data_IF_389978144971
#
_entry.id   IF_389978144971
#
_cell.length_a   1.000
_cell.length_b   1.000
_cell.length_c   1.000
_cell.angle_alpha   90.00
_cell.angle_beta   90.00
_cell.angle_gamma   90.00
#
_symmetry.space_group_name_H-M   'P 1'
#
loop_
_entity.id
_entity.type
_entity.pdbx_description
1 polymer ?
#
# COMPACT_ATOMS: atom_id res chain seq x y z
N UNK A 1 -9.58 -2.50 7.83
CA UNK A 1 -10.37 -1.78 7.20
C UNK A 1 -11.46 -1.85 7.77
N UNK A 2 -12.31 -2.80 7.64
CA UNK A 2 -13.44 -3.36 8.60
C UNK A 2 -13.37 -3.08 10.63
N UNK A 3 -12.11 -3.75 10.81
CA UNK A 3 -11.62 -3.84 12.12
C UNK A 3 -11.41 -2.06 12.44
N UNK A 4 -10.56 -1.50 11.94
CA UNK A 4 -10.36 -0.13 11.94
C UNK A 4 -11.74 0.48 12.48
N UNK A 5 -13.40 -0.05 11.67
CA UNK A 5 -14.47 0.81 12.58
C UNK A 5 -15.03 0.11 13.12
N UNK A 6 -14.35 -0.93 14.02
CA UNK A 6 -15.14 -1.94 15.19
C UNK A 6 -15.56 -2.86 14.56
N UNK A 7 -15.13 -3.41 13.27
CA UNK A 7 -16.05 -4.88 13.33
C UNK A 7 -17.27 -4.56 12.22
N UNK A 8 -17.80 -5.62 12.09
CA UNK A 8 -19.13 -6.11 11.19
C UNK A 8 -20.10 -5.34 12.04
N UNK A 9 -20.54 -5.39 12.73
CA UNK A 9 -21.33 -4.84 14.26
C UNK A 9 -21.40 -3.27 13.85
N UNK A 10 -20.55 -2.55 14.01
CA UNK A 10 -20.04 -1.43 14.26
C UNK A 10 -20.19 -0.72 12.48
N UNK A 11 -19.84 -1.51 11.52
CA UNK A 11 -20.04 -1.01 10.01
C UNK A 11 -21.79 -1.12 9.99
N UNK A 12 -22.40 -2.12 10.52
CA UNK A 12 -24.14 -1.79 10.14
C UNK A 12 -24.86 -0.94 11.22
N UNK A 13 -24.43 -0.77 12.34
CA UNK A 13 -24.91 0.15 12.74
C UNK A 13 -24.80 2.02 12.39
N UNK A 14 -23.70 1.94 11.86
CA UNK A 14 -23.31 3.46 11.31
C UNK A 14 -24.17 3.38 10.08
N UNK A 15 -24.71 2.21 9.14
CA UNK A 15 -25.25 1.98 8.06
C UNK A 15 -26.42 2.38 8.58
N UNK A 16 -26.80 1.80 9.54
CA UNK A 16 -28.28 2.10 10.45
C UNK A 16 -28.38 3.21 10.56
N UNK A 17 -27.39 4.35 11.28
CA UNK A 17 -27.36 5.44 11.30
C UNK A 17 -27.92 6.32 10.65
N UNK A 18 -27.36 5.88 9.35
CA UNK A 18 -27.77 6.63 7.88
C UNK A 18 -28.78 6.46 7.18
N UNK A 19 -29.61 5.57 7.85
CA UNK A 19 -30.84 4.93 7.08
C UNK A 19 -30.45 3.87 6.00
N UNK A 20 -29.38 3.82 5.68
CA UNK A 20 -28.63 2.89 5.09
C UNK A 20 -28.63 1.40 5.06
N UNK A 21 -29.14 0.79 3.49
CA UNK A 21 -29.11 -0.79 3.89
C UNK A 21 -28.08 -1.57 4.36
N UNK A 22 -28.03 -2.34 5.49
CA UNK A 22 -26.88 -3.25 6.25
C UNK A 22 -26.49 -4.00 5.14
N UNK A 23 -24.87 -4.73 5.70
CA UNK A 23 -24.70 -5.30 4.95
C UNK A 23 -24.27 -6.59 5.84
N UNK A 24 -24.48 -7.58 4.60
CA UNK A 24 -24.21 -9.09 5.38
C UNK A 24 -23.13 -9.42 5.84
N UNK A 25 -23.10 -10.09 7.11
CA UNK A 25 -21.35 -10.47 7.55
C UNK A 25 -20.18 -11.02 6.82
N UNK A 26 -20.67 -12.26 5.52
CA UNK A 26 -20.04 -13.33 4.70
C UNK A 26 -19.42 -11.81 3.43
N UNK A 27 -20.38 -10.58 3.15
CA UNK A 27 -20.09 -9.56 2.20
C UNK A 27 -19.58 -8.93 2.72
N UNK A 28 -19.23 -8.59 3.98
CA UNK A 28 -18.34 -7.13 5.05
C UNK A 28 -17.03 -8.19 4.91
N UNK A 29 -16.91 -9.60 5.23
CA UNK A 29 -15.95 -10.39 5.52
C UNK A 29 -14.89 -10.18 3.78
N UNK A 30 -15.78 -10.59 2.63
CA UNK A 30 -15.18 -10.55 1.18
C UNK A 30 -14.89 -8.77 1.16
N UNK A 31 -15.26 -8.33 1.45
CA UNK A 31 -14.81 -6.62 1.26
C UNK A 31 -13.63 -6.66 1.86
N UNK A 32 -13.58 -6.88 3.31
CA UNK A 32 -12.12 -6.82 3.88
C UNK A 32 -11.28 -7.68 3.63
N UNK A 33 -10.86 -8.70 2.31
CA UNK A 33 -10.19 -9.58 1.81
C UNK A 33 -10.02 -8.77 0.41
N UNK A 34 -11.02 -8.15 -0.24
CA UNK A 34 -10.08 -7.25 -1.44
C UNK A 34 -9.66 -6.08 -1.09
N UNK A 35 -10.23 -5.73 -0.21
CA UNK A 35 -9.48 -4.58 0.65
C UNK A 35 -7.79 -4.60 0.72
N UNK A 36 -8.00 -5.97 1.43
CA UNK A 36 -6.51 -6.43 2.15
C UNK A 36 -5.21 -6.73 0.56
N UNK A 37 -6.21 -7.45 -0.38
CA UNK A 37 -5.59 -7.51 -1.47
C UNK A 37 -5.22 -6.65 -2.40
N UNK A 38 -5.96 -5.54 -2.61
CA UNK A 38 -5.21 -4.39 -3.11
C UNK A 38 -4.46 -3.65 -2.66
N UNK A 39 -4.21 -3.46 -1.18
CA UNK A 39 -2.99 -2.97 -0.42
C UNK A 39 -1.92 -3.54 -0.73
N UNK A 40 -2.16 -5.06 -0.91
CA UNK A 40 -1.27 -5.92 -0.70
C UNK A 40 -0.19 -5.68 -2.28
N UNK A 41 -1.15 -5.68 -2.91
CA UNK A 41 -0.69 -5.30 -4.69
C UNK A 41 0.21 -4.10 -4.93
N UNK A 42 -0.76 -3.05 -3.84
CA UNK A 42 0.00 -1.39 -4.26
C UNK A 42 1.45 -1.41 -3.62
N UNK A 43 1.40 -2.50 -2.50
CA UNK A 43 2.45 -2.70 -1.51
C UNK A 43 4.07 -2.74 -1.98
N UNK A 44 3.51 -4.24 -2.78
CA UNK A 44 4.52 -4.79 -3.47
C UNK A 44 5.19 -3.77 -4.85
N UNK A 45 4.29 -3.48 -5.27
CA UNK A 45 4.44 -2.57 -6.58
C UNK A 45 5.21 -1.89 -6.07
N UNK A 46 5.05 -0.62 -4.56
CA UNK A 46 5.78 0.54 -4.45
C UNK A 46 7.07 0.08 -3.92
N UNK A 47 6.90 -1.20 -3.08
CA UNK A 47 8.17 -1.61 -2.46
C UNK A 47 9.19 -2.01 -4.06
N UNK A 48 9.10 -2.69 -5.04
CA UNK A 48 9.92 -3.20 -6.38
C UNK A 48 10.03 -1.58 -6.83
N UNK A 49 9.55 -0.80 -7.27
CA UNK A 49 9.62 0.84 -7.73
C UNK A 49 10.62 1.28 -6.76
N UNK A 50 10.65 1.63 -5.58
CA UNK A 50 11.71 2.08 -4.49
C UNK A 50 12.66 0.98 -4.39
N UNK A 51 12.91 -0.40 -4.79
CA UNK A 51 13.84 -0.60 -5.06
C UNK A 51 15.01 -0.75 -6.03
N UNK A 52 14.03 -0.42 -7.32
CA UNK A 52 14.72 -0.14 -8.77
C UNK A 52 15.31 1.46 -8.28
N UNK A 53 14.71 2.28 -8.19
CA UNK A 53 15.12 3.75 -7.92
C UNK A 53 15.97 3.67 -6.87
N UNK A 54 16.49 2.91 -5.61
CA UNK A 54 17.80 2.71 -4.55
C UNK A 54 18.61 2.19 -5.72
N UNK A 55 18.36 1.28 -6.37
CA UNK A 55 19.83 0.75 -7.49
C UNK A 55 20.00 1.69 -8.40
N UNK A 56 19.12 3.23 -9.18
CA UNK A 56 19.98 3.47 -9.75
C UNK A 56 20.62 4.58 -9.32
N UNK A 57 19.39 4.95 -8.51
CA UNK A 57 20.60 6.15 -7.12
C UNK A 57 22.14 6.14 -7.21
N UNK A 58 22.25 4.77 -6.68
CA UNK A 58 23.27 4.23 -6.18
C UNK A 58 24.30 3.96 -7.17
N UNK A 59 23.62 3.67 -8.83
CA UNK A 59 24.57 3.33 -10.29
C UNK A 59 25.49 4.98 -10.16
N UNK A 60 24.23 5.99 -10.04
CA UNK A 60 24.73 7.25 -10.36
C UNK A 60 25.88 7.97 -9.69
N UNK A 61 25.13 7.69 -8.12
CA UNK A 61 26.48 7.73 -7.48
C UNK A 61 27.82 7.49 -7.38
N UNK A 62 27.99 5.73 -7.95
CA UNK A 62 29.38 5.55 -8.00
C UNK A 62 29.86 5.88 -9.49
N UNK A 63 28.99 6.16 -10.69
CA UNK A 63 29.77 6.51 -11.89
C UNK A 63 30.06 8.09 -11.36
N UNK A 64 29.35 9.10 -10.62
CA UNK A 64 29.93 10.34 -10.56
C UNK A 64 30.97 10.07 -9.73
N UNK A 65 31.17 9.40 -9.04
CA UNK A 65 32.63 9.20 -8.14
C UNK A 65 34.10 8.44 -9.17
N UNK A 66 33.47 7.75 -10.07
CA UNK A 66 34.83 7.46 -10.89
C UNK A 66 35.13 8.24 -11.74
N UNK A 67 34.47 9.01 -12.25
CA UNK A 67 34.51 10.39 -13.51
C UNK A 67 35.21 11.53 -12.25
N UNK A 68 34.88 12.00 -11.25
CA UNK A 68 35.85 12.51 -10.59
C UNK A 68 37.08 11.98 -9.65
N UNK A 69 37.21 10.66 -9.74
CA UNK A 69 38.33 10.31 -9.32
C UNK A 69 39.80 9.79 -10.67
N UNK A 70 39.19 10.23 -11.98
CA UNK A 70 39.82 10.19 -13.11
C UNK A 70 40.20 11.96 -13.54
N UNK A 71 39.48 12.54 -13.17
CA UNK A 71 39.87 13.86 -13.26
C UNK A 71 40.83 14.79 -12.56
N UNK A 72 40.57 14.25 -11.47
CA UNK A 72 41.97 14.75 -10.54
C UNK A 72 43.91 14.34 -10.68
N UNK A 73 43.38 13.81 -11.83
CA UNK A 73 44.67 12.97 -12.46
C UNK A 73 45.36 13.72 -13.28
#
# INVERSE_FOLDING_TARGET
>A
MIDSLGGPRRVNNMLATLNLKTISDTNLKKMVKRAGDVIEQVSAESTQAAAEEAYRNEMEYFHYLYLYSHYIK
#
